data_IF_447834639384
#
_entry.id   IF_447834639384
#
_cell.length_a   1.000
_cell.length_b   1.000
_cell.length_c   1.000
_cell.angle_alpha   90.00
_cell.angle_beta   90.00
_cell.angle_gamma   90.00
#
_symmetry.space_group_name_H-M   'P 1'
#
loop_
_entity.id
_entity.type
_entity.pdbx_description
1 polymer ?
#
# COMPACT_ATOMS: atom_id res chain seq x y z
N UNK A 1 27.98 -16.06 -56.93
CA UNK A 1 27.80 -15.38 -55.46
C UNK A 1 29.06 -15.11 -55.28
N UNK A 2 29.00 -14.04 -54.32
CA UNK A 2 30.36 -12.54 -54.55
C UNK A 2 30.87 -13.20 -53.04
N UNK A 3 31.70 -14.14 -52.97
CA UNK A 3 32.32 -14.42 -51.55
C UNK A 3 32.34 -12.94 -50.44
N UNK A 4 32.69 -12.26 -51.15
CA UNK A 4 32.62 -10.83 -49.94
C UNK A 4 31.24 -10.82 -49.29
N UNK A 5 30.36 -10.60 -50.25
CA UNK A 5 29.26 -10.29 -50.20
C UNK A 5 28.35 -10.89 -48.79
N UNK A 6 28.42 -12.19 -49.06
CA UNK A 6 27.97 -13.13 -48.59
C UNK A 6 28.68 -13.18 -47.10
N UNK A 7 29.63 -12.67 -46.68
CA UNK A 7 30.60 -12.44 -45.32
C UNK A 7 29.70 -11.58 -44.59
N UNK A 8 29.66 -10.42 -45.72
CA UNK A 8 29.35 -9.05 -45.50
C UNK A 8 27.60 -9.48 -44.46
N UNK A 9 26.83 -10.06 -45.23
CA UNK A 9 25.44 -10.59 -44.85
C UNK A 9 25.61 -11.26 -43.54
N UNK A 10 26.61 -12.45 -43.57
CA UNK A 10 26.47 -13.11 -42.01
C UNK A 10 27.02 -12.25 -41.08
N UNK A 11 28.10 -11.76 -40.77
CA UNK A 11 28.34 -10.63 -40.18
C UNK A 11 26.96 -9.34 -39.64
N UNK A 12 26.23 -9.24 -40.29
CA UNK A 12 25.04 -8.45 -40.18
C UNK A 12 24.61 -9.08 -39.47
N UNK A 13 23.70 -9.96 -39.31
CA UNK A 13 22.53 -10.87 -39.33
C UNK A 13 23.11 -11.41 -37.76
N UNK A 14 24.87 -11.69 -37.37
CA UNK A 14 24.92 -12.18 -36.60
C UNK A 14 24.76 -10.97 -35.34
N UNK A 15 25.26 -9.98 -35.79
CA UNK A 15 25.33 -8.23 -35.09
C UNK A 15 23.44 -7.96 -34.73
N UNK A 16 22.65 -8.35 -35.86
CA UNK A 16 21.10 -8.32 -35.64
C UNK A 16 20.66 -8.94 -34.25
N UNK A 17 21.12 -10.09 -34.16
CA UNK A 17 20.90 -11.34 -33.19
C UNK A 17 21.09 -10.78 -31.97
N UNK A 18 22.65 -10.55 -31.93
CA UNK A 18 23.07 -9.98 -30.72
C UNK A 18 21.81 -8.92 -29.65
N UNK A 19 21.84 -7.73 -30.92
CA UNK A 19 21.18 -6.53 -30.64
C UNK A 19 19.65 -7.03 -29.80
N UNK A 20 18.74 -7.89 -30.71
CA UNK A 20 18.13 -8.06 -30.05
C UNK A 20 17.84 -9.07 -28.98
N UNK A 21 18.86 -10.28 -28.87
CA UNK A 21 19.18 -10.63 -27.55
C UNK A 21 19.71 -9.59 -26.34
N UNK A 22 20.16 -8.80 -26.01
CA UNK A 22 20.39 -7.53 -25.56
C UNK A 22 19.26 -6.38 -25.13
N UNK A 23 18.77 -6.50 -26.46
CA UNK A 23 17.31 -5.70 -26.22
C UNK A 23 15.92 -6.42 -25.22
N UNK A 24 16.19 -7.59 -25.48
CA UNK A 24 15.36 -8.96 -24.80
C UNK A 24 15.45 -8.69 -23.13
N UNK A 25 16.96 -9.30 -23.28
CA UNK A 25 17.33 -9.47 -21.61
C UNK A 25 17.24 -7.96 -21.47
N UNK A 26 17.45 -6.52 -21.64
CA UNK A 26 17.43 -5.09 -21.18
C UNK A 26 15.65 -5.13 -20.68
N UNK A 27 14.62 -5.93 -21.55
CA UNK A 27 13.30 -5.61 -21.10
C UNK A 27 13.23 -6.45 -20.22
N UNK A 28 13.50 -7.46 -19.83
CA UNK A 28 13.67 -8.81 -18.96
C UNK A 28 13.65 -8.14 -17.28
N UNK A 29 14.80 -7.67 -17.57
CA UNK A 29 15.65 -6.64 -16.23
C UNK A 29 14.89 -5.58 -15.52
N UNK A 30 13.74 -4.58 -16.96
CA UNK A 30 13.26 -3.75 -16.28
C UNK A 30 11.99 -4.45 -16.03
N UNK A 31 11.55 -5.27 -16.62
CA UNK A 31 10.12 -5.79 -15.90
C UNK A 31 10.33 -6.38 -14.75
N UNK A 32 11.35 -7.26 -14.47
CA UNK A 32 12.16 -7.61 -12.77
C UNK A 32 12.25 -6.75 -11.94
N UNK A 33 12.77 -5.33 -12.47
CA UNK A 33 13.05 -4.44 -11.67
C UNK A 33 11.23 -3.92 -11.17
N UNK A 34 10.81 -3.60 -11.92
CA UNK A 34 9.55 -2.89 -11.94
C UNK A 34 8.49 -3.78 -10.61
N UNK A 35 8.57 -5.44 -10.97
CA UNK A 35 8.23 -5.81 -9.73
C UNK A 35 8.32 -5.92 -8.74
N UNK A 36 10.09 -6.68 -8.59
CA UNK A 36 10.47 -5.99 -7.11
C UNK A 36 10.19 -4.48 -6.51
N UNK A 37 9.84 -3.51 -7.45
CA UNK A 37 9.85 -2.76 -6.49
C UNK A 37 8.16 -2.63 -6.13
N UNK A 38 7.28 -2.78 -6.48
CA UNK A 38 5.60 -3.54 -6.16
C UNK A 38 5.72 -4.31 -4.97
N UNK A 39 6.40 -5.05 -5.11
CA UNK A 39 6.75 -5.67 -3.89
C UNK A 39 7.49 -5.04 -2.33
N UNK A 40 8.22 -4.45 -3.01
CA UNK A 40 8.66 -3.68 -1.79
C UNK A 40 7.44 -2.82 -1.06
N UNK A 41 6.76 -2.21 -1.84
CA UNK A 41 6.37 -1.42 -1.96
C UNK A 41 4.40 -2.07 -1.01
N UNK A 42 4.46 -2.88 -1.46
CA UNK A 42 3.56 -3.73 -0.65
C UNK A 42 4.28 -4.49 1.09
N UNK A 43 5.21 -4.26 0.99
CA UNK A 43 5.74 -4.65 2.38
C UNK A 43 5.75 -3.34 2.67
N UNK A 44 6.17 -2.31 2.36
CA UNK A 44 6.24 -0.89 3.17
C UNK A 44 4.65 -0.56 3.56
N UNK A 45 3.82 -0.62 2.94
CA UNK A 45 2.40 -0.76 2.89
C UNK A 45 2.18 -1.74 4.74
N UNK A 46 2.03 -2.91 4.16
CA UNK A 46 2.01 -4.31 5.07
C UNK A 46 2.78 -3.46 6.78
N UNK A 47 3.79 -3.29 6.28
CA UNK A 47 4.55 -2.56 7.74
C UNK A 47 3.74 -1.34 8.28
N UNK A 48 3.70 -0.72 7.77
CA UNK A 48 2.91 0.95 8.54
C UNK A 48 1.49 0.69 8.82
N UNK A 49 0.78 -0.45 8.48
CA UNK A 49 -0.37 -0.91 8.69
C UNK A 49 -0.25 -1.88 10.13
N UNK A 50 1.07 -2.64 10.44
CA UNK A 50 1.57 -3.33 11.37
C UNK A 50 2.11 -2.18 12.50
N UNK A 51 2.22 -1.12 12.74
CA UNK A 51 3.38 0.07 13.01
C UNK A 51 1.94 0.62 13.81
N UNK A 52 0.75 0.91 12.95
CA UNK A 52 -0.29 1.55 13.20
C UNK A 52 -0.75 0.79 14.27
N UNK A 53 -1.31 -0.49 14.23
CA UNK A 53 -1.93 -1.65 14.99
C UNK A 53 -1.06 -1.82 15.99
N UNK A 54 0.10 -2.00 16.19
CA UNK A 54 0.97 -2.04 17.41
C UNK A 54 1.16 -0.45 18.62
N UNK A 55 0.86 0.69 17.84
CA UNK A 55 0.76 2.00 18.34
C UNK A 55 -0.55 2.02 19.14
N UNK A 56 -1.74 1.52 18.24
CA UNK A 56 -3.28 1.39 19.03
C UNK A 56 -3.12 0.32 20.06
N UNK A 57 -2.96 -0.88 20.14
CA UNK A 57 -2.51 -1.85 21.14
C UNK A 57 -1.40 -1.36 22.36
N UNK A 58 -0.48 -0.69 22.33
CA UNK A 58 0.28 -0.15 22.97
C UNK A 58 -1.05 0.92 24.07
N UNK A 59 -1.51 1.69 22.89
CA UNK A 59 -1.96 2.45 23.63
C UNK A 59 -3.72 2.16 24.80
N UNK A 60 -4.25 0.82 24.38
CA UNK A 60 -5.31 0.00 24.51
C UNK A 60 -4.71 -0.69 26.03
N UNK A 61 -3.36 -1.28 25.76
CA UNK A 61 -3.09 -1.82 26.92
C UNK A 61 -2.51 -1.12 28.22
N UNK A 62 -1.77 0.55 27.58
CA UNK A 62 -1.40 1.48 29.04
C UNK A 62 -3.14 1.77 29.43
N UNK A 63 -4.11 2.23 28.90
CA UNK A 63 -4.88 2.27 28.96
C UNK A 63 -6.02 1.22 30.10
N UNK A 64 -5.69 0.05 29.71
CA UNK A 64 -5.92 -0.40 30.34
C UNK A 64 -5.20 -1.26 31.95
N UNK A 65 -4.11 -0.59 31.81
CA UNK A 65 -3.12 -1.15 33.13
C UNK A 65 -4.06 -0.10 34.35
N UNK A 66 -3.73 1.29 33.40
CA UNK A 66 -4.41 2.33 34.54
C UNK A 66 -5.77 1.77 35.24
N UNK A 67 -6.55 1.45 34.00
CA UNK A 67 -7.97 0.90 34.86
C UNK A 67 -7.80 -0.24 36.02
N UNK A 68 -6.94 -1.02 35.54
CA UNK A 68 -6.37 -1.47 37.02
C UNK A 68 -6.08 -0.96 38.14
N UNK A 69 -5.03 -0.54 38.13
CA UNK A 69 -4.25 0.82 38.82
C UNK A 69 -5.36 1.49 39.90
N UNK A 70 -6.68 1.96 39.11
CA UNK A 70 -7.56 3.12 39.96
C UNK A 70 -8.40 1.86 40.53
N UNK A 71 -8.38 0.18 39.88
CA UNK A 71 -9.41 -0.41 40.81
C UNK A 71 -8.63 -0.99 41.67
N UNK A 72 -7.32 -1.38 41.76
CA UNK A 72 -6.76 -1.59 42.81
C UNK A 72 -6.17 -0.79 44.04
N UNK A 73 -6.58 0.18 43.79
CA UNK A 73 -6.32 1.39 44.76
C UNK A 73 -7.84 1.91 45.08
N UNK A 74 -8.85 1.93 44.89
CA UNK A 74 -10.42 1.93 45.43
C UNK A 74 -10.41 0.42 46.26
N UNK A 75 -10.14 -0.53 46.09
CA UNK A 75 -10.20 -1.82 46.80
C UNK A 75 -9.36 -1.51 48.20
N UNK A 76 -8.44 -1.27 47.84
CA UNK A 76 -7.24 -0.73 49.32
C UNK A 76 -7.64 0.36 50.07
N UNK A 77 -8.65 1.25 49.58
CA UNK A 77 -9.18 2.80 49.98
C UNK A 77 -10.47 2.78 49.96
N UNK A 78 -12.06 2.06 50.63
CA UNK A 78 -12.75 2.04 50.04
C UNK A 78 -13.65 3.26 50.83
N UNK A 79 -12.83 4.38 51.28
CA UNK A 79 -13.60 5.80 51.28
C UNK A 79 -13.28 7.00 50.13
N UNK A 80 -12.26 6.37 49.39
CA UNK A 80 -11.90 7.96 48.81
C UNK A 80 -11.98 6.93 47.14
N UNK A 81 -12.84 5.97 46.44
CA UNK A 81 -12.99 5.25 45.59
C UNK A 81 -13.42 6.98 44.36
N UNK A 82 -12.27 7.23 43.23
CA UNK A 82 -13.00 7.84 42.09
C UNK A 82 -13.91 7.64 41.12
N UNK A 83 -14.49 7.67 41.55
CA UNK A 83 -15.50 6.98 40.30
C UNK A 83 -15.42 7.94 38.87
N UNK A 84 -15.09 9.27 39.02
CA UNK A 84 -14.77 9.89 37.88
C UNK A 84 -13.73 9.40 36.82
N UNK A 85 -12.66 9.25 38.13
CA UNK A 85 -11.42 8.20 37.23
C UNK A 85 -11.61 7.19 36.89
N UNK A 86 -12.48 6.42 36.84
CA UNK A 86 -12.36 4.86 36.75
C UNK A 86 -13.90 5.58 35.43
N UNK A 87 -14.42 6.22 35.66
CA UNK A 87 -15.44 6.64 34.27
C UNK A 87 -14.45 7.38 33.18
N UNK A 88 -13.42 8.29 33.47
CA UNK A 88 -12.73 8.34 32.51
C UNK A 88 -11.53 7.26 32.09
N UNK A 89 -11.34 6.85 32.78
CA UNK A 89 -10.37 5.27 32.46
C UNK A 89 -11.04 4.41 31.21
N UNK A 90 -12.56 4.33 31.71
CA UNK A 90 -13.36 3.46 30.78
C UNK A 90 -13.35 4.46 29.52
N UNK A 91 -14.08 5.28 29.31
CA UNK A 91 -13.97 6.19 28.39
C UNK A 91 -12.76 6.43 27.02
N UNK A 92 -11.45 6.10 28.02
CA UNK A 92 -10.45 6.23 27.20
C UNK A 92 -10.66 5.22 26.47
N UNK A 93 -10.74 3.55 26.75
CA UNK A 93 -10.59 2.38 26.38
C UNK A 93 -11.69 2.31 25.25
N UNK A 94 -12.69 2.71 25.52
CA UNK A 94 -13.73 2.53 24.89
C UNK A 94 -13.48 3.78 23.24
N UNK A 95 -12.93 5.11 23.68
CA UNK A 95 -12.35 6.05 22.08
C UNK A 95 -11.24 5.33 21.18
N UNK A 96 -10.55 4.28 21.69
CA UNK A 96 -9.20 4.14 21.36
C UNK A 96 -10.17 2.49 20.23
N UNK A 97 -10.65 1.53 20.97
CA UNK A 97 -11.31 0.33 20.44
C UNK A 97 -12.13 0.91 18.97
N UNK A 98 -12.86 2.00 18.48
CA UNK A 98 -13.78 2.62 17.93
C UNK A 98 -13.39 2.92 16.80
N UNK A 99 -12.46 3.16 15.90
CA UNK A 99 -11.53 3.76 15.24
C UNK A 99 -10.94 2.47 13.93
N UNK A 100 -11.39 1.41 13.41
CA UNK A 100 -10.73 1.17 11.95
C UNK A 100 -11.91 0.27 11.45
N UNK A 101 -12.63 0.78 10.99
CA UNK A 101 -13.97 0.50 9.62
C UNK A 101 -13.57 1.21 8.60
N UNK A 102 -11.87 1.37 8.22
CA UNK A 102 -11.16 2.27 7.40
C UNK A 102 -11.48 1.07 6.15
N UNK A 103 -12.71 0.93 5.41
CA UNK A 103 -12.86 0.64 4.18
C UNK A 103 -12.38 1.56 2.70
N UNK A 104 -10.77 0.83 2.43
CA UNK A 104 -9.87 1.30 1.47
C UNK A 104 -10.99 0.79 0.18
N UNK A 105 -12.01 1.52 -0.50
CA UNK A 105 -13.05 1.75 -1.25
C UNK A 105 -11.95 2.13 -2.34
N UNK A 106 -10.74 1.55 -2.52
CA UNK A 106 -9.55 1.51 -3.75
C UNK A 106 -10.22 3.00 -4.59
N UNK A 107 -9.72 3.97 -5.12
CA UNK A 107 -9.66 4.42 -6.26
C UNK A 107 -9.85 3.38 -7.59
N UNK A 108 -10.82 3.14 -8.29
CA UNK A 108 -10.78 2.63 -9.49
C UNK A 108 -10.67 3.96 -10.71
N UNK A 109 -9.38 4.18 -10.77
CA UNK A 109 -8.90 5.45 -11.91
C UNK A 109 -8.80 4.49 -12.73
N UNK A 110 -10.17 4.47 -13.54
CA UNK A 110 -10.32 3.91 -15.12
C UNK A 110 -9.85 5.52 -15.85
N UNK A 111 -8.69 5.34 -16.07
CA UNK A 111 -8.24 5.68 -17.41
C UNK A 111 -8.76 5.12 -18.49
N UNK A 112 -9.81 5.08 -19.57
CA UNK A 112 -10.48 4.99 -20.04
C UNK A 112 -9.65 5.85 -21.36
N UNK A 113 -8.71 5.97 -21.93
CA UNK A 113 -8.28 5.95 -23.06
C UNK A 113 -8.90 5.50 -24.28
N UNK A 114 -9.67 5.59 -25.26
CA UNK A 114 -10.00 5.53 -26.27
C UNK A 114 -12.00 4.81 -27.25
N UNK A 115 -11.50 5.83 -28.12
CA UNK A 115 -12.56 5.61 -29.12
C UNK A 115 -13.99 6.88 -28.91
N UNK A 116 -14.17 7.50 -30.21
CA UNK A 116 -13.99 7.72 -31.55
C UNK A 116 -15.75 8.25 -31.81
N UNK A 117 -15.94 8.40 -32.32
CA UNK A 117 -17.26 8.81 -33.38
C UNK A 117 -18.21 9.61 -33.02
N UNK A 118 -18.53 11.27 -33.98
CA UNK A 118 -19.41 11.12 -34.17
C UNK A 118 -21.15 11.55 -34.08
N UNK A 119 -21.34 13.16 -34.22
CA UNK A 119 -23.11 13.39 -34.32
C UNK A 119 -22.91 14.79 -34.17
N UNK A 120 -22.56 15.58 -35.11
CA UNK A 120 -24.06 16.17 -35.92
C UNK A 120 -25.07 16.74 -34.75
N UNK A 121 -25.53 17.83 -34.94
CA UNK A 121 -26.64 18.53 -34.49
C UNK A 121 -26.81 19.61 -34.29
N UNK A 122 -27.03 20.43 -35.15
CA UNK A 122 -26.94 22.19 -35.24
C UNK A 122 -27.94 23.20 -34.42
N UNK A 123 -27.93 23.83 -35.06
CA UNK A 123 -29.25 25.30 -34.31
C UNK A 123 -30.09 25.53 -33.20
N UNK A 124 -29.87 26.49 -33.21
CA UNK A 124 -30.62 27.47 -32.14
C UNK A 124 -30.44 28.53 -31.61
N UNK A 125 -31.05 29.91 -33.12
CA UNK A 125 -30.67 31.14 -32.45
C UNK A 125 -29.78 32.16 -31.82
#
# INVERSE_FOLDING_TARGET
MDPLGAVDEAILSVAEAELTKEREKTKLMKESARADQAALEAKERELAMLVRKKDQMVATKEAGDRLVDVFLEADGNNENFDETAMMDAILALIRDDGGDDGGDDGGDDVVDEGGDDSGDGGDGE
#
